data_IF_039780209613
#
_entry.id   IF_039780209613
#
_cell.length_a   1.000
_cell.length_b   1.000
_cell.length_c   1.000
_cell.angle_alpha   90.00
_cell.angle_beta   90.00
_cell.angle_gamma   90.00
#
_symmetry.space_group_name_H-M   'P 1'
#
loop_
_entity.id
_entity.type
_entity.pdbx_description
1 polymer ?
#
# COMPACT_ATOMS: atom_id res chain seq x y z
N UNK A 1 -7.53 60.44 -54.71
CA UNK A 1 -6.72 61.31 -55.45
C UNK A 1 -5.73 60.61 -56.08
N UNK A 2 -5.45 60.50 -57.36
CA UNK A 2 -4.61 61.29 -58.74
C UNK A 2 -3.32 60.46 -58.64
N UNK A 3 -2.97 60.17 -59.14
CA UNK A 3 -3.50 60.55 -61.02
C UNK A 3 -2.63 58.94 -61.88
N UNK A 4 -2.35 59.00 -63.07
CA UNK A 4 -2.36 58.06 -64.32
C UNK A 4 -1.70 57.73 -64.96
N UNK A 5 -1.75 56.44 -65.47
CA UNK A 5 -1.50 55.57 -66.88
C UNK A 5 0.15 56.30 -67.62
N UNK A 6 1.21 55.96 -68.25
CA UNK A 6 1.15 55.63 -69.16
C UNK A 6 1.63 54.16 -70.39
N UNK A 7 0.40 54.19 -71.35
CA UNK A 7 0.88 53.17 -72.13
C UNK A 7 2.19 53.39 -73.06
N UNK A 8 3.14 52.77 -72.69
CA UNK A 8 3.88 52.27 -74.19
C UNK A 8 4.30 51.03 -74.43
N UNK A 9 3.95 50.99 -75.91
CA UNK A 9 4.60 50.58 -77.15
C UNK A 9 4.89 49.58 -77.23
N UNK A 10 3.91 48.75 -78.39
CA UNK A 10 3.92 47.64 -78.69
C UNK A 10 5.35 47.47 -79.79
N UNK A 11 6.50 47.28 -79.37
CA UNK A 11 7.47 47.09 -80.62
C UNK A 11 7.92 45.80 -80.42
N UNK A 12 7.58 44.85 -80.88
CA UNK A 12 8.00 43.60 -82.09
C UNK A 12 8.96 43.85 -82.16
N UNK A 13 10.05 43.62 -81.01
CA UNK A 13 11.59 43.25 -81.81
C UNK A 13 11.71 41.92 -81.70
N UNK A 14 12.00 41.65 -83.24
CA UNK A 14 12.30 40.63 -83.67
C UNK A 14 13.56 39.73 -83.35
N UNK A 15 14.36 40.28 -81.75
CA UNK A 15 15.60 39.54 -81.44
C UNK A 15 15.15 39.18 -80.29
N UNK A 16 13.95 38.54 -79.82
CA UNK A 16 13.81 37.86 -78.94
C UNK A 16 13.88 35.80 -79.36
N UNK A 17 13.27 36.20 -80.58
CA UNK A 17 13.18 35.05 -81.28
C UNK A 17 14.48 33.96 -81.40
N UNK A 18 15.47 34.55 -81.22
CA UNK A 18 17.20 34.53 -81.77
C UNK A 18 17.54 33.08 -80.19
N UNK A 19 17.06 34.19 -79.31
CA UNK A 19 17.61 33.43 -77.94
C UNK A 19 16.91 32.39 -77.29
N UNK A 20 15.71 32.43 -77.63
CA UNK A 20 15.13 31.12 -77.45
C UNK A 20 15.64 29.68 -78.07
N UNK A 21 16.24 29.98 -79.42
CA UNK A 21 17.05 29.00 -79.87
C UNK A 21 18.38 28.56 -79.21
N UNK A 22 18.74 29.24 -78.40
CA UNK A 22 19.95 28.90 -77.57
C UNK A 22 20.27 28.12 -76.31
N UNK A 23 18.73 27.65 -76.19
CA UNK A 23 18.69 27.16 -74.79
C UNK A 23 17.82 25.81 -74.83
N UNK A 24 18.50 24.99 -75.85
CA UNK A 24 18.17 23.97 -76.44
C UNK A 24 19.18 22.67 -75.75
N UNK A 25 19.53 22.69 -74.52
CA UNK A 25 20.24 21.98 -73.88
C UNK A 25 18.75 20.89 -73.02
N UNK A 26 18.71 19.88 -73.92
CA UNK A 26 18.41 18.72 -73.52
C UNK A 26 18.72 18.03 -72.23
N UNK A 27 17.28 18.25 -71.54
CA UNK A 27 17.54 17.40 -70.11
C UNK A 27 17.79 15.92 -70.24
N UNK A 28 19.03 15.05 -70.53
CA UNK A 28 19.40 14.27 -70.56
C UNK A 28 19.33 13.62 -69.24
N UNK A 29 18.67 12.15 -68.69
CA UNK A 29 18.57 11.39 -67.68
C UNK A 29 20.06 11.82 -67.13
N UNK A 30 20.20 11.49 -65.82
CA UNK A 30 21.51 11.24 -64.67
C UNK A 30 21.89 9.92 -65.72
N UNK A 31 22.97 9.50 -66.20
CA UNK A 31 23.44 8.79 -66.16
C UNK A 31 23.70 7.52 -65.01
N UNK A 32 23.31 6.38 -65.17
CA UNK A 32 23.01 5.32 -63.77
C UNK A 32 24.49 5.40 -63.15
N UNK A 33 24.39 6.00 -62.01
CA UNK A 33 25.45 5.55 -60.94
C UNK A 33 26.34 4.47 -61.17
N UNK A 34 27.56 4.88 -60.96
CA UNK A 34 28.50 4.10 -61.75
C UNK A 34 28.78 3.24 -60.61
N UNK A 35 27.98 1.95 -60.56
CA UNK A 35 28.25 0.53 -59.48
C UNK A 35 29.15 -0.07 -60.23
N UNK A 36 30.57 -0.63 -59.47
CA UNK A 36 31.45 -1.39 -59.67
C UNK A 36 31.07 -2.29 -60.05
N UNK A 37 31.87 -2.76 -61.29
CA UNK A 37 31.48 -4.06 -61.95
C UNK A 37 30.90 -5.24 -61.15
N UNK A 38 31.59 -5.33 -59.60
CA UNK A 38 31.65 -6.55 -58.82
C UNK A 38 29.99 -6.55 -57.84
N UNK A 39 29.41 -5.30 -58.47
CA UNK A 39 28.22 -5.26 -57.78
C UNK A 39 27.15 -5.53 -58.86
N UNK A 40 27.56 -5.28 -60.16
CA UNK A 40 26.18 -5.62 -61.71
C UNK A 40 26.23 -7.06 -61.50
N UNK A 41 27.52 -7.60 -61.69
CA UNK A 41 27.62 -9.01 -61.72
C UNK A 41 26.52 -9.87 -61.28
N UNK A 42 26.72 -9.58 -60.00
CA UNK A 42 25.97 -10.25 -58.56
C UNK A 42 24.55 -10.28 -59.34
N UNK A 43 24.25 -8.90 -59.62
CA UNK A 43 22.46 -8.36 -60.02
C UNK A 43 22.55 -9.10 -61.35
N UNK A 44 23.38 -9.58 -62.14
CA UNK A 44 22.85 -9.78 -63.36
C UNK A 44 23.04 -11.60 -63.61
N UNK A 45 23.24 -11.80 -62.79
CA UNK A 45 23.92 -13.53 -62.56
C UNK A 45 22.70 -13.77 -61.62
N UNK A 46 21.54 -13.40 -60.70
CA UNK A 46 20.55 -13.50 -60.05
C UNK A 46 19.53 -14.33 -60.68
N UNK A 47 19.01 -15.23 -60.53
CA UNK A 47 17.74 -16.47 -61.06
C UNK A 47 16.36 -15.61 -60.94
N UNK A 48 15.61 -15.58 -61.54
CA UNK A 48 14.29 -14.76 -60.92
C UNK A 48 13.59 -15.69 -60.18
N UNK A 49 13.56 -16.73 -59.71
CA UNK A 49 12.87 -17.38 -58.86
C UNK A 49 13.93 -17.06 -57.91
N UNK A 50 15.06 -17.05 -57.73
CA UNK A 50 16.01 -16.11 -56.48
C UNK A 50 15.19 -15.18 -55.82
N UNK A 51 15.58 -14.17 -56.49
CA UNK A 51 14.63 -12.34 -56.43
C UNK A 51 13.26 -12.89 -55.87
N UNK A 52 12.28 -13.61 -56.20
CA UNK A 52 11.22 -13.81 -56.37
C UNK A 52 10.97 -15.16 -54.36
N UNK A 53 11.99 -15.79 -54.57
CA UNK A 53 12.46 -16.57 -53.29
C UNK A 53 12.45 -15.47 -52.18
N UNK A 54 13.25 -14.40 -52.45
CA UNK A 54 14.25 -13.50 -51.48
C UNK A 54 12.38 -12.71 -51.00
N UNK A 55 11.79 -12.22 -51.88
CA UNK A 55 10.24 -11.18 -51.84
C UNK A 55 9.35 -12.14 -51.50
N UNK A 56 9.08 -13.70 -51.46
CA UNK A 56 8.15 -14.05 -50.57
C UNK A 56 8.53 -14.87 -49.07
N UNK A 57 10.04 -14.53 -48.95
CA UNK A 57 10.71 -14.83 -47.17
C UNK A 57 10.44 -13.23 -46.89
N UNK A 58 10.62 -12.71 -47.04
CA UNK A 58 10.62 -10.87 -46.66
C UNK A 58 8.59 -10.81 -46.19
N UNK A 59 8.28 -11.41 -47.17
CA UNK A 59 6.34 -11.16 -46.64
C UNK A 59 5.47 -11.88 -45.74
N UNK A 60 6.81 -13.44 -45.74
CA UNK A 60 6.19 -13.76 -44.89
C UNK A 60 6.85 -14.12 -43.49
N UNK A 61 7.97 -13.20 -43.17
CA UNK A 61 8.70 -12.24 -41.98
C UNK A 61 7.51 -11.42 -41.84
N UNK A 62 6.95 -10.58 -42.65
CA UNK A 62 6.26 -9.33 -42.37
C UNK A 62 4.45 -10.01 -42.06
N UNK A 63 4.27 -11.03 -42.12
CA UNK A 63 3.11 -11.77 -42.03
C UNK A 63 3.10 -12.20 -40.95
N UNK A 64 4.61 -12.82 -40.65
CA UNK A 64 4.68 -13.75 -39.64
C UNK A 64 5.49 -12.35 -37.84
N UNK A 65 5.26 -11.46 -38.26
CA UNK A 65 5.61 -10.26 -37.40
C UNK A 65 4.06 -9.48 -37.31
N UNK A 66 3.40 -9.57 -38.17
CA UNK A 66 2.04 -8.71 -37.77
C UNK A 66 1.00 -10.05 -37.31
N UNK A 67 1.40 -11.03 -37.31
CA UNK A 67 0.22 -12.33 -36.21
C UNK A 67 1.14 -12.49 -35.23
N UNK A 68 2.46 -12.67 -35.15
CA UNK A 68 2.87 -12.22 -33.91
C UNK A 68 2.68 -10.92 -32.81
N UNK A 69 2.40 -9.66 -33.78
CA UNK A 69 1.84 -8.46 -33.18
C UNK A 69 0.59 -8.32 -32.49
N UNK A 70 -0.24 -9.19 -33.40
CA UNK A 70 -1.66 -9.19 -33.14
C UNK A 70 -1.96 -10.05 -31.57
N UNK A 71 -1.30 -11.28 -31.83
CA UNK A 71 -1.12 -12.43 -31.14
C UNK A 71 -1.01 -11.98 -29.49
N UNK A 72 0.17 -11.26 -29.77
CA UNK A 72 1.09 -10.79 -28.78
C UNK A 72 0.18 -9.80 -27.97
N UNK A 73 0.00 -9.96 -26.37
CA UNK A 73 -0.72 -8.93 -25.65
C UNK A 73 0.45 -8.57 -24.67
N UNK A 74 0.39 -7.13 -24.37
CA UNK A 74 1.15 -6.59 -23.45
C UNK A 74 0.31 -6.07 -22.52
N UNK A 75 0.78 -5.99 -21.19
CA UNK A 75 -0.29 -5.52 -19.75
C UNK A 75 0.94 -3.84 -19.70
N UNK A 76 -1.01 -3.34 -19.56
CA UNK A 76 -0.40 -1.90 -19.39
C UNK A 76 -0.39 -1.61 -17.59
N UNK A 77 0.87 -1.26 -16.99
CA UNK A 77 0.74 -1.15 -15.71
C UNK A 77 0.65 -0.27 -15.38
N UNK A 78 0.46 0.18 -14.05
CA UNK A 78 0.35 1.42 -13.44
C UNK A 78 1.35 1.41 -12.37
N UNK A 79 2.58 2.00 -11.91
CA UNK A 79 3.16 1.80 -10.58
C UNK A 79 2.49 3.05 -9.24
N UNK A 80 2.14 2.57 -8.76
CA UNK A 80 1.68 3.25 -7.44
C UNK A 80 2.81 2.54 -6.45
N UNK A 81 3.29 3.76 -5.51
CA UNK A 81 3.98 3.53 -4.25
C UNK A 81 3.17 3.01 -3.29
N UNK A 82 4.10 2.37 -1.99
CA UNK A 82 3.07 2.28 -0.97
C UNK A 82 3.76 1.03 -0.09
N UNK A 83 3.18 1.08 1.51
CA UNK A 83 3.75 0.28 2.20
C UNK A 83 2.94 -0.92 3.23
N UNK A 84 3.17 -1.46 3.39
CA UNK A 84 3.06 -2.60 4.01
C UNK A 84 2.21 -2.53 5.45
N UNK A 85 0.79 -2.95 5.60
CA UNK A 85 0.07 -1.87 6.98
C UNK A 85 -0.40 -3.10 7.48
N UNK A 86 -1.35 -3.73 8.58
CA UNK A 86 -2.20 -4.79 9.02
C UNK A 86 -3.33 -4.34 8.50
N UNK A 87 -3.83 -4.92 8.09
CA UNK A 87 -5.62 -5.49 7.38
C UNK A 87 -6.42 -5.67 8.75
N UNK A 88 -7.05 -4.39 9.24
CA UNK A 88 -7.53 -4.20 10.34
C UNK A 88 -7.57 -3.01 10.53
N UNK A 89 -8.17 -2.49 12.10
CA UNK A 89 -8.26 -1.89 12.92
C UNK A 89 -7.10 -2.32 13.66
N UNK A 90 -6.44 -0.78 14.01
CA UNK A 90 -5.13 -1.42 14.68
C UNK A 90 -6.22 -1.33 16.24
N UNK A 91 -5.79 -2.46 17.66
CA UNK A 91 -6.77 -2.28 18.62
C UNK A 91 -6.25 -1.63 19.52
N UNK A 92 -6.95 -0.38 19.76
CA UNK A 92 -7.25 0.87 20.68
C UNK A 92 -7.34 0.03 21.72
N UNK A 93 -6.21 -0.27 22.93
CA UNK A 93 -6.44 0.05 24.08
C UNK A 93 -6.46 1.54 24.72
N UNK A 94 -7.81 1.33 25.79
CA UNK A 94 -8.42 2.09 26.10
C UNK A 94 -8.26 2.07 27.68
N UNK A 95 -8.36 3.06 28.60
CA UNK A 95 -8.27 3.45 30.16
C UNK A 95 -10.44 2.50 30.47
N UNK A 96 -9.66 1.37 30.97
CA UNK A 96 -11.09 0.93 31.55
C UNK A 96 -12.17 2.20 32.81
N UNK A 97 -10.97 2.43 33.72
CA UNK A 97 -11.05 3.09 34.49
C UNK A 97 -10.26 4.53 34.99
N UNK A 98 -10.94 5.21 35.10
CA UNK A 98 -9.71 6.80 35.65
C UNK A 98 -9.31 6.22 36.44
N UNK A 99 -7.50 7.05 36.57
CA UNK A 99 -6.80 7.34 37.43
C UNK A 99 -5.26 7.69 37.49
N UNK A 100 -4.91 8.03 37.80
CA UNK A 100 -3.27 8.79 37.40
C UNK A 100 -2.49 7.35 36.61
N UNK A 101 -1.49 7.91 36.39
CA UNK A 101 -0.56 6.55 35.66
C UNK A 101 1.18 7.37 36.76
N UNK A 102 0.95 5.71 37.53
CA UNK A 102 2.10 5.09 38.33
C UNK A 102 3.46 5.34 36.60
N UNK A 103 3.29 4.91 36.18
CA UNK A 103 4.37 4.42 34.72
C UNK A 103 4.02 3.64 33.41
N UNK A 104 4.37 3.84 32.73
CA UNK A 104 4.69 3.13 31.24
C UNK A 104 5.62 2.28 30.81
N UNK A 105 5.14 0.76 31.13
CA UNK A 105 5.95 -0.38 31.11
C UNK A 105 6.45 -0.90 29.65
N UNK A 106 6.06 -0.06 28.50
CA UNK A 106 6.40 -0.46 27.16
C UNK A 106 6.76 0.39 26.79
N UNK A 107 7.57 0.29 25.45
CA UNK A 107 7.73 1.31 24.04
C UNK A 107 6.88 1.07 22.90
N UNK A 108 6.59 2.10 22.43
CA UNK A 108 6.20 2.16 20.73
C UNK A 108 7.05 1.49 19.73
N UNK A 109 6.60 0.37 19.01
CA UNK A 109 7.72 -0.13 18.42
C UNK A 109 7.69 -1.51 18.57
N UNK A 110 7.77 -1.89 20.05
CA UNK A 110 7.70 -2.77 21.01
C UNK A 110 7.17 -4.26 21.08
N UNK A 111 7.05 -5.14 20.70
CA UNK A 111 6.24 -6.89 20.54
C UNK A 111 5.42 -6.97 21.79
N UNK A 112 4.62 -7.12 22.31
CA UNK A 112 3.93 -7.46 23.03
C UNK A 112 3.16 -8.58 22.86
N UNK A 113 2.58 -8.89 24.33
CA UNK A 113 1.77 -10.52 24.22
C UNK A 113 0.64 -10.18 24.72
N UNK A 114 -0.53 -11.06 24.52
CA UNK A 114 -1.69 -10.39 24.70
C UNK A 114 -1.53 -10.71 26.43
N UNK A 115 -2.55 -9.88 27.00
CA UNK A 115 -2.58 -9.62 28.60
C UNK A 115 -1.41 -8.78 29.37
N UNK A 116 -0.47 -8.36 28.29
CA UNK A 116 1.11 -7.84 29.26
C UNK A 116 0.36 -6.76 29.81
N UNK A 117 1.37 -6.31 30.67
CA UNK A 117 0.83 -4.79 31.07
C UNK A 117 1.51 -3.82 30.31
N UNK A 118 0.72 -2.83 30.39
CA UNK A 118 1.33 -1.61 29.22
C UNK A 118 1.59 -0.42 29.78
N UNK A 119 0.44 0.03 30.87
CA UNK A 119 0.60 1.34 31.84
C UNK A 119 0.27 0.77 33.29
N UNK A 120 0.42 1.17 34.23
CA UNK A 120 0.15 0.79 35.47
C UNK A 120 -0.52 2.23 35.96
N UNK A 121 -1.66 2.32 36.48
CA UNK A 121 -2.06 3.22 37.09
C UNK A 121 -1.92 3.62 38.69
N UNK A 122 -2.15 4.09 39.53
CA UNK A 122 -1.75 4.39 40.98
C UNK A 122 -2.81 3.58 41.68
N UNK A 123 -2.37 2.64 41.92
CA UNK A 123 -3.40 1.78 43.28
C UNK A 123 -3.00 1.87 44.56
N UNK A 124 -2.51 3.16 45.17
CA UNK A 124 -2.12 2.83 46.37
C UNK A 124 -3.53 3.11 47.37
N UNK A 125 -4.15 3.61 47.11
CA UNK A 125 -5.62 4.04 47.85
C UNK A 125 -6.46 2.94 48.08
N UNK A 126 -6.40 2.44 46.71
CA UNK A 126 -7.25 1.27 46.44
C UNK A 126 -6.51 -0.05 47.44
N UNK A 127 -5.34 -0.57 47.32
CA UNK A 127 -4.83 -1.57 47.98
C UNK A 127 -5.12 -1.54 49.26
N UNK A 128 -4.66 0.19 49.55
CA UNK A 128 -4.97 0.00 51.33
C UNK A 128 -6.14 0.28 51.69
N UNK A 129 -7.40 0.59 50.82
CA UNK A 129 -8.60 0.04 51.26
C UNK A 129 -8.97 -1.36 51.02
N UNK A 130 -8.32 -2.14 50.12
CA UNK A 130 -9.04 -3.21 50.34
C UNK A 130 -7.64 -4.18 51.11
N UNK A 131 -7.21 -4.09 51.95
CA UNK A 131 -6.37 -4.22 53.02
C UNK A 131 -7.12 -4.10 54.62
N UNK A 132 -7.93 -2.50 54.36
CA UNK A 132 -8.93 -2.55 55.92
C UNK A 132 -9.77 -3.44 55.08
N UNK A 133 -10.47 -3.66 54.76
CA UNK A 133 -11.86 -4.34 54.70
C UNK A 133 -11.47 -5.91 54.58
N UNK A 134 -10.22 -6.48 54.61
CA UNK A 134 -9.86 -7.78 55.02
C UNK A 134 -9.51 -8.15 56.43
N UNK A 135 -9.08 -6.82 56.65
CA UNK A 135 -8.90 -6.98 58.10
C UNK A 135 -10.16 -7.02 59.05
N UNK A 136 -11.38 -6.31 58.29
CA UNK A 136 -12.57 -6.24 59.18
C UNK A 136 -13.27 -7.13 59.01
N UNK A 137 -13.16 -7.66 57.70
CA UNK A 137 -13.62 -9.58 56.99
C UNK A 137 -12.89 -10.28 58.45
N UNK A 138 -12.17 -9.64 58.90
CA UNK A 138 -11.77 -11.35 59.50
C UNK A 138 -12.41 -11.13 61.02
N UNK A 139 -11.83 -10.17 61.06
CA UNK A 139 -12.47 -9.47 62.66
C UNK A 139 -14.07 -9.72 63.05
N UNK A 140 -14.94 -9.92 61.70
CA UNK A 140 -16.23 -10.20 61.63
C UNK A 140 -16.56 -11.76 61.75
N UNK A 141 -15.71 -12.13 60.75
CA UNK A 141 -15.16 -13.46 61.55
C UNK A 141 -15.11 -14.45 62.59
N UNK A 142 -14.18 -13.90 63.21
CA UNK A 142 -14.13 -14.23 64.65
C UNK A 142 -14.89 -14.17 65.31
N UNK A 143 -15.85 -12.88 65.39
CA UNK A 143 -16.86 -12.66 66.05
C UNK A 143 -18.10 -13.70 65.85
N UNK A 144 -18.19 -13.95 64.29
CA UNK A 144 -19.45 -14.88 64.07
C UNK A 144 -19.29 -16.48 64.61
N UNK A 145 -17.62 -16.50 64.77
CA UNK A 145 -17.20 -17.78 65.41
C UNK A 145 -17.25 -18.14 67.01
N UNK A 146 -17.18 -16.75 67.89
CA UNK A 146 -17.93 -16.33 69.19
C UNK A 146 -19.68 -16.99 69.13
N UNK A 147 -20.15 -15.86 68.28
CA UNK A 147 -21.60 -16.44 68.14
C UNK A 147 -22.09 -17.45 67.91
N UNK A 148 -21.38 -18.47 66.86
CA UNK A 148 -21.98 -19.91 66.71
C UNK A 148 -21.87 -20.59 67.90
N UNK A 149 -20.77 -20.62 68.95
CA UNK A 149 -21.13 -21.03 70.26
C UNK A 149 -22.07 -21.14 71.62
N UNK A 150 -22.44 -20.11 71.24
CA UNK A 150 -23.46 -19.56 72.48
C UNK A 150 -24.42 -18.23 72.56
N UNK A 151 -24.66 -17.74 71.14
CA UNK A 151 -24.98 -16.59 70.92
C UNK A 151 -26.91 -16.86 70.05
N UNK A 152 -27.89 -15.96 70.42
CA UNK A 152 -28.93 -15.57 69.63
C UNK A 152 -28.63 -16.04 68.36
N UNK A 153 -29.72 -16.83 67.45
CA UNK A 153 -29.57 -16.96 66.69
C UNK A 153 -30.20 -15.90 65.46
N UNK A 154 -31.05 -15.00 65.76
CA UNK A 154 -30.75 -13.36 64.56
C UNK A 154 -29.94 -12.63 65.17
N UNK A 155 -28.89 -12.64 66.22
CA UNK A 155 -27.40 -11.77 66.12
C UNK A 155 -26.63 -12.62 64.97
N UNK A 156 -26.65 -14.15 65.15
CA UNK A 156 -25.79 -15.01 64.11
C UNK A 156 -25.90 -14.49 62.89
N UNK A 157 -27.18 -14.51 62.09
CA UNK A 157 -27.49 -13.92 60.91
C UNK A 157 -27.70 -12.53 60.11
N UNK A 158 -27.41 -11.55 60.93
CA UNK A 158 -27.18 -10.28 61.08
C UNK A 158 -25.41 -10.25 60.66
N UNK A 159 -25.03 -11.01 61.53
CA UNK A 159 -22.96 -10.99 61.22
C UNK A 159 -22.86 -11.47 59.93
N UNK A 160 -23.64 -12.65 60.03
CA UNK A 160 -23.54 -13.39 58.52
C UNK A 160 -23.91 -12.42 57.16
N UNK A 161 -25.13 -11.86 57.32
CA UNK A 161 -25.35 -10.46 56.76
C UNK A 161 -24.20 -9.47 56.06
N UNK A 162 -23.31 -8.81 57.58
CA UNK A 162 -22.65 -8.22 57.22
C UNK A 162 -20.92 -8.77 56.65
N UNK A 163 -20.85 -10.12 57.04
CA UNK A 163 -19.70 -10.75 56.22
C UNK A 163 -19.91 -10.64 54.76
N UNK A 164 -21.33 -11.26 54.29
CA UNK A 164 -22.02 -11.39 53.11
C UNK A 164 -21.48 -9.80 52.40
N UNK A 165 -21.79 -8.67 52.62
CA UNK A 165 -21.55 -7.48 52.35
C UNK A 165 -20.11 -6.92 52.09
N UNK A 166 -19.07 -7.48 53.23
CA UNK A 166 -17.40 -7.03 53.00
C UNK A 166 -17.32 -8.07 51.89
N UNK A 167 -17.55 -9.00 52.00
CA UNK A 167 -17.01 -10.32 51.24
C UNK A 167 -17.52 -9.42 49.26
N UNK A 168 -18.75 -9.10 49.40
CA UNK A 168 -19.30 -8.08 47.73
C UNK A 168 -18.30 -7.00 48.07
N UNK A 169 -17.80 -6.26 49.11
CA UNK A 169 -17.20 -5.12 49.02
C UNK A 169 -15.64 -5.05 48.35
N UNK A 170 -15.34 -6.47 49.10
CA UNK A 170 -13.87 -6.83 48.81
C UNK A 170 -13.49 -7.56 47.46
N UNK A 171 -14.74 -8.25 46.68
CA UNK A 171 -14.76 -8.35 45.52
C UNK A 171 -14.75 -7.58 44.43
N UNK A 172 -15.89 -6.60 44.78
CA UNK A 172 -15.56 -4.76 43.94
C UNK A 172 -14.26 -4.13 43.85
N UNK A 173 -13.71 -3.82 45.15
CA UNK A 173 -12.67 -3.28 45.35
C UNK A 173 -11.01 -4.25 44.43
N UNK A 174 -11.41 -5.72 44.67
CA UNK A 174 -10.63 -6.32 43.87
C UNK A 174 -10.57 -6.52 42.23
N UNK A 175 -11.93 -6.66 41.81
CA UNK A 175 -12.01 -5.77 40.38
C UNK A 175 -11.66 -4.72 40.12
N UNK A 176 -11.85 -3.77 40.71
CA UNK A 176 -11.04 -2.46 40.54
C UNK A 176 -9.88 -2.19 40.28
N UNK A 177 -9.12 -3.28 41.35
CA UNK A 177 -7.69 -3.04 41.38
C UNK A 177 -7.18 -3.80 40.19
N UNK A 178 -8.09 -5.07 39.27
CA UNK A 178 -7.93 -5.38 38.41
C UNK A 178 -7.40 -4.66 36.85
N UNK A 179 -8.16 -3.81 37.27
CA UNK A 179 -8.80 -2.58 36.12
C UNK A 179 -8.12 -1.50 36.28
N UNK A 180 -7.23 -1.60 37.69
CA UNK A 180 -5.62 -0.16 37.30
C UNK A 180 -4.43 -0.96 36.98
N UNK A 181 -4.46 -2.11 35.94
CA UNK A 181 -3.11 -2.59 35.01
C UNK A 181 -3.93 -2.63 33.67
N UNK A 182 -3.30 -1.72 33.15
CA UNK A 182 -4.13 -1.97 31.37
C UNK A 182 -3.01 -2.56 30.92
N UNK A 183 -3.66 -3.35 30.23
CA UNK A 183 -3.10 -4.69 29.55
C UNK A 183 -3.79 -4.85 27.62
N UNK A 184 -2.65 -5.49 27.06
CA UNK A 184 -3.02 -5.83 25.99
C UNK A 184 -3.93 -6.70 25.86
N UNK A 185 -5.27 -6.50 25.08
CA UNK A 185 -5.88 -7.18 24.53
C UNK A 185 -5.58 -8.50 23.47
N UNK A 186 -4.50 -8.15 22.97
CA UNK A 186 -3.75 -9.22 21.71
C UNK A 186 -2.30 -9.32 21.69
N UNK A 187 -1.72 -10.25 21.50
CA UNK A 187 -0.24 -10.42 21.05
C UNK A 187 0.22 -9.42 19.76
N UNK A 188 1.04 -8.78 19.65
CA UNK A 188 1.15 -7.84 18.71
C UNK A 188 2.17 -6.66 18.98
N UNK A 189 2.02 -5.55 17.75
CA UNK A 189 3.66 -4.85 17.81
C UNK A 189 2.69 -3.56 18.56
N UNK A 190 3.05 -2.44 19.24
CA UNK A 190 2.93 -0.84 20.32
C UNK A 190 2.98 -0.07 18.97
N UNK A 191 1.92 0.20 17.63
CA UNK A 191 2.26 1.14 17.03
C UNK A 191 2.12 2.71 17.60
N UNK A 192 1.26 3.52 18.33
CA UNK A 192 0.92 4.31 19.27
C UNK A 192 1.42 4.31 20.94
N UNK A 193 1.42 5.16 21.61
CA UNK A 193 1.61 5.08 22.93
C UNK A 193 1.08 6.85 23.17
N UNK A 194 -0.62 7.08 23.30
CA UNK A 194 -0.94 8.38 23.76
C UNK A 194 -0.59 9.26 24.83
N UNK A 195 0.27 7.84 25.60
CA UNK A 195 0.71 8.52 27.66
C UNK A 195 1.74 9.23 27.64
N UNK A 196 1.99 10.44 28.12
CA UNK A 196 2.90 11.34 28.28
C UNK A 196 3.93 11.05 29.45
N UNK A 197 3.14 9.76 30.17
CA UNK A 197 4.09 8.97 31.02
C UNK A 197 3.91 9.40 32.91
N UNK A 198 4.23 9.70 33.68
CA UNK A 198 3.83 9.48 35.00
C UNK A 198 3.20 10.57 35.54
N UNK A 199 2.64 10.26 36.13
CA UNK A 199 1.28 11.65 36.42
C UNK A 199 0.41 12.13 35.72
N UNK A 200 0.07 12.03 34.77
CA UNK A 200 -0.85 11.94 33.67
C UNK A 200 -2.44 11.18 34.09
N UNK A 201 -2.92 12.35 34.05
CA UNK A 201 -4.64 11.36 34.50
C UNK A 201 -5.46 11.03 33.33
N UNK A 202 -5.80 10.01 33.58
CA UNK A 202 -6.91 9.01 32.28
C UNK A 202 -8.12 8.77 32.92
N UNK A 203 -8.80 9.40 31.52
CA UNK A 203 -10.15 9.43 31.96
C UNK A 203 -10.70 7.56 31.45
N UNK A 204 -11.80 7.11 31.58
CA UNK A 204 -12.43 6.34 31.03
C UNK A 204 -12.55 6.43 29.84
N UNK A 205 -12.28 5.42 28.81
CA UNK A 205 -12.18 5.02 27.37
C UNK A 205 -11.34 5.99 26.97
N UNK A 206 -10.78 6.59 27.12
CA UNK A 206 -9.77 7.44 26.99
C UNK A 206 -8.26 6.45 26.31
N UNK A 207 -7.97 6.85 25.29
CA UNK A 207 -7.15 5.59 24.20
C UNK A 207 -5.33 5.97 24.46
N UNK A 208 -4.99 4.71 25.37
CA UNK A 208 -3.51 4.54 25.52
C UNK A 208 -2.34 4.14 24.98
N UNK A 209 -3.26 3.24 24.01
CA UNK A 209 -2.09 2.64 23.09
C UNK A 209 -2.62 2.14 21.67
N UNK A 210 -2.51 1.98 20.69
CA UNK A 210 -2.54 1.45 19.49
C UNK A 210 -1.97 0.02 19.42
N UNK A 211 -2.43 -0.87 19.22
CA UNK A 211 -1.60 -2.37 18.96
C UNK A 211 -2.09 -2.69 17.51
N UNK A 212 -1.13 -3.05 17.15
CA UNK A 212 -1.33 -4.21 15.34
C UNK A 212 -1.36 -5.41 15.92
N UNK A 213 -2.36 -6.11 16.02
CA UNK A 213 -2.10 -7.87 16.04
C UNK A 213 -1.21 -8.53 15.42
N UNK A 214 0.18 -9.09 15.46
CA UNK A 214 0.90 -9.96 14.62
C UNK A 214 0.45 -10.86 13.69
N UNK A 215 -0.59 -11.65 13.98
CA UNK A 215 -1.41 -12.40 13.42
C UNK A 215 -2.45 -11.60 12.36
N UNK A 216 -2.53 -10.50 12.12
CA UNK A 216 -3.77 -9.92 10.97
C UNK A 216 -2.89 -10.22 9.96
N UNK A 217 -3.74 -10.42 8.98
CA UNK A 217 -3.47 -10.03 7.21
C UNK A 217 -2.98 -9.10 7.06
N UNK A 218 -1.62 -9.13 6.46
CA UNK A 218 -1.32 -7.71 5.55
C UNK A 218 -2.05 -7.27 4.72
N UNK A 219 -2.23 -6.06 4.48
CA UNK A 219 -2.53 -5.41 3.31
C UNK A 219 -1.34 -4.59 2.70
N UNK A 220 -1.49 -3.93 1.45
CA UNK A 220 -0.81 -2.92 0.77
C UNK A 220 -1.51 -1.79 0.86
N UNK A 221 -1.20 -0.61 1.55
CA UNK A 221 -1.72 0.67 1.40
C UNK A 221 -0.98 1.37 0.25
N UNK A 222 -1.09 1.50 -1.20
CA UNK A 222 -0.77 2.16 -2.31
C UNK A 222 -1.21 3.47 -2.55
N UNK A 223 -0.59 4.54 -3.01
CA UNK A 223 -1.05 5.77 -3.40
C UNK A 223 -1.01 5.66 -4.96
N UNK A 224 -2.24 5.88 -5.66
CA UNK A 224 -2.58 5.74 -6.96
C UNK A 224 -2.82 7.26 -7.47
N UNK A 225 -1.89 8.00 -7.93
CA UNK A 225 -2.53 9.49 -8.84
C UNK A 225 -3.89 9.85 -9.45
N UNK A 226 -4.13 10.78 -8.79
CA UNK A 226 -5.33 11.04 -9.26
C UNK A 226 -5.90 10.83 -11.26
N UNK A 227 -4.67 10.89 -11.82
CA UNK A 227 -4.30 10.79 -13.55
C UNK A 227 -5.33 9.00 -13.69
N UNK A 228 -4.54 8.19 -12.85
CA UNK A 228 -4.44 6.64 -13.17
C UNK A 228 -5.52 6.20 -12.31
N UNK A 229 -6.40 6.60 -11.59
CA UNK A 229 -7.52 5.98 -10.86
C UNK A 229 -8.70 5.82 -11.68
N UNK A 230 -8.85 5.95 -12.34
CA UNK A 230 -10.08 5.97 -13.19
C UNK A 230 -10.06 4.85 -14.25
N UNK A 231 -8.94 4.00 -14.26
CA UNK A 231 -8.66 2.67 -14.25
C UNK A 231 -8.00 1.72 -13.45
N UNK A 232 -8.13 1.96 -12.07
CA UNK A 232 -7.92 1.23 -11.11
C UNK A 232 -9.42 0.70 -10.96
N UNK A 233 -9.55 -0.88 -10.65
CA UNK A 233 -10.90 -1.68 -10.38
C UNK A 233 -10.41 -2.09 -9.05
N UNK A 234 -11.21 -2.87 -8.45
CA UNK A 234 -11.02 -4.11 -7.60
C UNK A 234 -11.45 -5.08 -8.26
N UNK A 235 -10.68 -6.02 -7.64
CA UNK A 235 -10.09 -7.29 -8.06
C UNK A 235 -8.77 -7.46 -9.31
N UNK A 236 -8.57 -6.24 -9.69
CA UNK A 236 -7.19 -6.11 -10.60
C UNK A 236 -5.62 -7.21 -10.00
N UNK A 237 -5.30 -7.59 -11.00
CA UNK A 237 -4.37 -8.44 -10.47
C UNK A 237 -2.74 -7.20 -10.12
N UNK A 238 -2.21 -7.46 -9.10
CA UNK A 238 -0.95 -6.38 -8.35
C UNK A 238 0.13 -7.02 -8.64
N UNK A 239 1.32 -6.54 -8.95
CA UNK A 239 2.79 -7.45 -8.63
C UNK A 239 3.63 -6.24 -8.04
N UNK A 240 3.89 -6.48 -6.74
CA UNK A 240 4.49 -5.46 -5.47
C UNK A 240 5.85 -5.94 -5.87
N UNK A 241 6.39 -4.94 -5.67
CA UNK A 241 8.15 -4.82 -5.95
C UNK A 241 8.29 -4.33 -4.44
N UNK A 242 8.85 -5.41 -3.87
CA UNK A 242 9.50 -4.96 -2.62
C UNK A 242 10.68 -3.65 -2.42
N UNK A 243 10.89 -2.65 -1.74
CA UNK A 243 12.54 -1.52 -2.22
C UNK A 243 13.43 -2.36 -1.13
N UNK A 244 13.13 -3.21 -0.13
CA UNK A 244 13.93 -3.49 1.00
C UNK A 244 15.00 -4.77 0.36
N UNK A 245 14.41 -5.51 -0.71
CA UNK A 245 14.68 -6.59 -1.14
C UNK A 245 15.28 -6.47 -2.77
N UNK A 246 16.31 -6.77 -3.09
CA UNK A 246 16.61 -6.71 -4.60
C UNK A 246 15.93 -7.53 -5.55
N UNK A 247 14.54 -6.85 -6.59
CA UNK A 247 13.86 -7.97 -7.34
C UNK A 247 14.08 -9.06 -8.09
N UNK A 248 16.03 -8.39 -8.21
CA UNK A 248 16.50 -9.30 -9.31
C UNK A 248 16.71 -11.20 -8.33
N UNK A 249 17.10 -11.04 -7.01
CA UNK A 249 17.14 -12.24 -6.08
C UNK A 249 15.96 -12.51 -4.97
N UNK A 250 14.91 -11.85 -5.37
CA UNK A 250 13.42 -11.59 -4.76
C UNK A 250 12.40 -12.08 -5.03
N UNK A 251 11.93 -11.83 -6.66
CA UNK A 251 11.09 -11.87 -7.15
C UNK A 251 9.70 -10.72 -6.63
N UNK A 252 8.79 -10.65 -7.25
CA UNK A 252 7.61 -10.22 -7.02
C UNK A 252 6.48 -10.69 -6.50
N UNK A 253 5.82 -10.30 -5.25
CA UNK A 253 4.83 -10.87 -4.69
C UNK A 253 3.55 -10.71 -5.44
N UNK A 254 2.97 -11.17 -5.78
CA UNK A 254 1.27 -11.40 -6.23
C UNK A 254 0.16 -11.04 -5.28
N UNK A 255 -0.39 -9.55 -5.71
CA UNK A 255 -1.66 -9.80 -5.06
C UNK A 255 -2.68 -9.09 -5.74
N UNK A 256 -3.88 -8.93 -4.83
CA UNK A 256 -5.01 -8.31 -5.41
C UNK A 256 -5.72 -6.95 -5.14
N UNK A 257 -5.74 -6.39 -6.20
CA UNK A 257 -6.77 -5.24 -5.45
C UNK A 257 -7.84 -5.41 -4.91
N UNK A 258 -8.07 -4.78 -3.65
CA UNK A 258 -9.20 -5.28 -2.55
C UNK A 258 -10.18 -4.13 -2.85
N UNK A 259 -9.80 -3.03 -2.27
CA UNK A 259 -10.34 -1.65 -2.13
C UNK A 259 -9.74 -0.33 -2.98
N UNK A 260 -10.04 0.30 -3.58
CA UNK A 260 -9.87 1.81 -3.84
C UNK A 260 -10.78 2.73 -3.38
N UNK A 261 -10.06 3.76 -2.25
CA UNK A 261 -11.18 4.95 -1.71
C UNK A 261 -11.51 5.41 -2.77
N UNK A 262 -13.04 6.01 -1.77
CA UNK A 262 -13.45 6.66 -2.63
C UNK A 262 -13.05 8.14 -2.91
N UNK A 263 -12.24 8.94 -2.05
CA UNK A 263 -11.56 10.16 -1.87
C UNK A 263 -10.17 10.32 -1.99
N UNK A 264 -10.12 11.04 -2.61
CA UNK A 264 -8.82 11.84 -2.81
C UNK A 264 -7.94 12.39 -1.70
N UNK A 265 -6.94 12.27 -1.23
CA UNK A 265 -6.44 12.87 -0.11
C UNK A 265 -5.32 13.84 -1.30
N UNK A 266 -5.17 14.70 -0.32
CA UNK A 266 -3.97 15.64 -1.04
C UNK A 266 -2.96 15.85 0.18
N UNK A 267 -1.71 15.39 -0.02
CA UNK A 267 -0.35 15.60 0.51
C UNK A 267 0.42 16.91 -0.40
N UNK A 268 1.51 17.41 0.69
CA UNK A 268 1.86 18.69 0.18
C UNK A 268 3.17 18.39 -0.80
N UNK A 269 3.69 17.19 -0.51
CA UNK A 269 4.81 16.19 -1.17
C UNK A 269 4.50 15.83 -2.63
N UNK A 270 3.20 15.09 -2.59
CA UNK A 270 3.02 14.05 -3.69
C UNK A 270 2.01 14.60 -4.32
N UNK A 271 1.07 15.20 -4.13
CA UNK A 271 -0.57 16.30 -4.68
C UNK A 271 -1.15 14.95 -3.71
N UNK A 272 -2.37 15.41 -5.02
CA UNK A 272 -3.68 14.37 -5.24
C UNK A 272 -3.50 12.98 -5.42
N UNK A 273 -3.90 12.15 -4.62
CA UNK A 273 -3.76 10.68 -4.76
C UNK A 273 -5.24 9.76 -4.11
N UNK A 274 -5.46 8.89 -4.53
CA UNK A 274 -6.21 8.44 -4.13
C UNK A 274 -5.52 7.00 -3.26
N UNK A 275 -5.94 6.24 -2.10
CA UNK A 275 -5.67 5.00 -1.27
C UNK A 275 -6.23 4.07 -2.10
N UNK A 276 -5.07 3.08 -2.30
CA UNK A 276 -5.86 1.45 -2.95
C UNK A 276 -5.07 0.52 -1.93
N UNK A 277 -5.87 -0.49 -1.22
CA UNK A 277 -5.61 -1.57 -0.75
C UNK A 277 -5.34 -2.62 -1.68
N UNK A 278 -4.08 -3.39 -1.35
CA UNK A 278 -3.91 -4.49 -2.00
C UNK A 278 -3.83 -5.75 -1.22
N UNK A 279 -4.49 -6.86 -1.60
CA UNK A 279 -4.39 -8.51 -0.55
C UNK A 279 -3.06 -8.90 -0.91
N UNK A 280 -1.93 -8.69 -0.91
CA UNK A 280 -0.68 -10.12 -1.39
C UNK A 280 -1.18 -11.18 -0.88
N UNK A 281 -1.04 -12.24 -2.14
CA UNK A 281 -1.39 -13.81 -2.20
C UNK A 281 -0.69 -14.53 -1.19
N UNK A 282 0.72 -14.50 -0.53
CA UNK A 282 1.95 -14.74 0.05
C UNK A 282 2.07 -13.50 1.17
N UNK A 283 2.05 -14.24 2.45
CA UNK A 283 2.94 -13.68 3.63
C UNK A 283 4.40 -13.72 4.05
N UNK A 284 4.94 -14.02 2.61
CA UNK A 284 6.52 -14.63 2.92
C UNK A 284 7.08 -14.72 1.44
N UNK A 285 8.36 -13.73 1.61
CA UNK A 285 9.08 -14.33 0.30
C UNK A 285 10.12 -15.09 0.76
N UNK A 286 10.23 -16.29 -0.71
CA UNK A 286 11.16 -17.10 -0.84
C UNK A 286 12.55 -17.14 -1.52
N UNK A 287 13.60 -16.78 -0.85
CA UNK A 287 14.61 -16.18 -2.21
C UNK A 287 15.46 -16.97 -1.49
N UNK A 288 16.55 -17.56 -2.29
CA UNK A 288 18.04 -18.32 -2.07
C UNK A 288 17.64 -19.36 -1.37
N UNK A 289 16.05 -19.95 -0.36
CA UNK A 289 15.94 -21.02 0.55
C UNK A 289 16.02 -20.75 1.78
N UNK A 290 15.70 -19.06 1.81
CA UNK A 290 15.47 -19.20 3.07
C UNK A 290 14.12 -18.03 2.61
N UNK A 291 13.02 -18.76 3.39
CA UNK A 291 11.58 -18.08 3.75
C UNK A 291 11.84 -16.71 5.06
N UNK A 292 11.59 -15.25 4.07
CA UNK A 292 11.65 -14.29 4.48
C UNK A 292 10.58 -13.55 4.87
N UNK A 293 9.55 -13.74 6.73
CA UNK A 293 8.48 -13.11 6.29
C UNK A 293 8.11 -11.51 6.13
N UNK A 294 7.33 -10.89 5.56
CA UNK A 294 6.62 -9.49 5.10
C UNK A 294 6.59 -9.06 6.52
N UNK A 295 7.20 -7.76 6.88
CA UNK A 295 6.71 -7.14 7.96
C UNK A 295 5.77 -5.69 7.50
N UNK A 296 4.88 -5.52 8.71
CA UNK A 296 3.98 -3.98 8.88
C UNK A 296 5.33 -3.04 8.60
N UNK A 297 5.31 -1.64 8.07
CA UNK A 297 6.17 -0.33 7.21
C UNK A 297 7.19 -0.85 6.66
N UNK A 298 7.25 -2.06 5.33
CA UNK A 298 7.98 -2.47 4.96
C UNK A 298 7.44 -1.23 3.67
N UNK A 299 8.50 -0.33 2.64
CA UNK A 299 8.03 0.10 1.37
C UNK A 299 8.34 -0.63 0.18
N UNK A 300 7.24 -0.78 -0.53
CA UNK A 300 7.14 -1.35 -1.56
C UNK A 300 6.49 0.08 -3.06
N UNK A 301 6.58 -1.05 -4.35
CA UNK A 301 6.30 -0.41 -5.36
C UNK A 301 5.11 -1.48 -6.25
N UNK A 302 3.74 -0.88 -5.84
CA UNK A 302 2.69 -1.96 -6.45
C UNK A 302 2.31 -1.48 -7.86
N UNK A 303 2.23 -3.06 -8.91
CA UNK A 303 2.16 -2.48 -10.48
C UNK A 303 1.22 -3.26 -10.98
N UNK A 304 -0.04 -1.98 -10.94
CA UNK A 304 -1.18 -2.15 -10.92
C UNK A 304 -1.54 -2.87 -12.54
N UNK A 305 -1.97 -4.28 -13.04
CA UNK A 305 -2.31 -4.49 -14.45
C UNK A 305 -3.45 -3.77 -14.79
N UNK A 306 -4.04 -2.62 -15.33
CA UNK A 306 -5.47 -1.96 -15.82
C UNK A 306 -5.65 -2.71 -16.72
N UNK A 307 -5.17 -2.58 -18.04
CA UNK A 307 -5.31 -3.23 -19.18
C UNK A 307 -4.14 -4.33 -19.80
N UNK A 308 -5.03 -5.15 -20.92
CA UNK A 308 -4.12 -6.12 -21.96
C UNK A 308 -4.06 -5.48 -23.31
N UNK A 309 -3.08 -5.19 -23.69
CA UNK A 309 -3.51 -4.41 -24.82
C UNK A 309 -2.38 -5.39 -25.99
N UNK A 310 -3.24 -5.71 -27.31
CA UNK A 310 -2.19 -6.23 -28.13
C UNK A 310 -1.46 -5.16 -28.25
N UNK A 311 0.17 -5.68 -29.16
CA UNK A 311 1.26 -4.75 -29.45
C UNK A 311 1.14 -4.27 -30.62
N UNK A 312 0.02 -4.80 -31.68
CA UNK A 312 -0.38 -3.75 -32.70
C UNK A 312 -1.69 -2.53 -32.71
N UNK A 313 -2.24 -2.58 -31.11
CA UNK A 313 -2.71 -1.28 -30.76
C UNK A 313 -2.20 -0.04 -29.90
N UNK A 314 -0.42 -0.32 -29.74
CA UNK A 314 0.69 0.59 -29.47
C UNK A 314 1.34 1.04 -29.97
N UNK A 315 1.38 0.24 -31.83
CA UNK A 315 2.22 1.31 -32.53
C UNK A 315 1.34 1.85 -33.33
N UNK A 316 -0.01 2.06 -33.72
CA UNK A 316 -1.09 2.38 -34.33
C UNK A 316 -2.79 2.98 -33.41
#
# INVERSE_FOLDING_TARGET
MSAPLPQHTDDTNDSDAADLAALGKSWAPPQAVDTSPEVSDVIATMPWWAARGLLYIILGFVVAAFTWAWLSKIDVVIEARGKLVPEGYVKLVQAASPGTVQGVLVREGETVAQGQPLVQLDATEMRARLARLREELTASQQQLRQLMSAGPVTETLEQKSRIARLQSEIAATELGLRQTTITSPAAGVVTSLDVRGGGEVLQAGQSVASIAPADAPLMVEAHVSNRDIAFVEPGLAVKLKLDAFPYQDYGAVEGTVSEVAPDAQTDKDEGSFYKVLIKPRRRDIVAKGKTVPLRPGLALSASIITERKSVLKLLF
#
